data_IF_515418969953
#
_entry.id   IF_515418969953
#
_cell.length_a   1.000
_cell.length_b   1.000
_cell.length_c   1.000
_cell.angle_alpha   90.00
_cell.angle_beta   90.00
_cell.angle_gamma   90.00
#
_symmetry.space_group_name_H-M   'P 1'
#
loop_
_entity.id
_entity.type
_entity.pdbx_description
1 polymer ?
#
# COMPACT_ATOMS: atom_id res chain seq x y z
N UNK A 1 7.73 1.76 -22.97
CA UNK A 1 6.62 1.93 -21.63
C UNK A 1 6.93 1.18 -20.60
N UNK A 2 7.25 2.03 -19.59
CA UNK A 2 7.25 1.40 -17.93
C UNK A 2 6.32 0.88 -17.69
N UNK A 3 6.03 -0.51 -17.20
CA UNK A 3 4.95 -1.48 -17.32
C UNK A 3 4.14 -0.89 -15.62
N UNK A 4 2.95 -0.38 -15.70
CA UNK A 4 2.46 0.44 -14.64
C UNK A 4 2.38 -0.70 -13.45
N UNK A 5 2.63 -0.96 -12.25
CA UNK A 5 2.33 -1.76 -11.04
C UNK A 5 1.19 -2.05 -11.27
N UNK A 6 0.70 -3.39 -11.01
CA UNK A 6 -0.44 -3.83 -10.62
C UNK A 6 -0.94 -4.05 -9.28
N UNK A 7 -2.12 -3.74 -8.81
CA UNK A 7 -2.49 -3.41 -7.44
C UNK A 7 -3.06 -4.75 -7.29
N UNK A 8 -2.53 -5.38 -6.18
CA UNK A 8 -3.14 -6.99 -6.45
C UNK A 8 -4.19 -6.87 -5.16
N UNK A 9 -4.08 -6.30 -4.64
CA UNK A 9 -5.24 -6.19 -3.01
C UNK A 9 -4.76 -4.40 -2.51
N UNK A 10 -6.28 -4.18 -2.43
CA UNK A 10 -5.96 -2.76 -1.72
C UNK A 10 -6.61 -3.32 -0.20
N UNK A 11 -6.08 -2.33 0.95
CA UNK A 11 -6.85 -2.81 2.29
C UNK A 11 -7.45 -1.36 2.47
N UNK A 12 -8.33 -0.90 2.93
CA UNK A 12 -8.81 0.08 3.07
C UNK A 12 -9.27 0.62 5.13
N UNK A 13 -8.91 1.11 5.98
CA UNK A 13 -9.44 1.50 7.08
C UNK A 13 -11.08 1.39 7.05
N UNK A 14 -11.95 0.89 7.92
CA UNK A 14 -13.12 1.55 7.95
C UNK A 14 -13.72 2.96 8.09
N UNK A 15 -12.78 4.19 8.52
CA UNK A 15 -12.87 5.17 8.47
C UNK A 15 -12.98 5.93 6.61
N UNK A 16 -12.59 4.92 5.77
CA UNK A 16 -11.83 5.41 4.48
C UNK A 16 -11.28 6.76 4.53
N UNK A 17 -10.32 7.05 5.94
CA UNK A 17 -9.23 8.15 5.80
C UNK A 17 -7.62 7.22 5.02
N UNK A 18 -7.41 6.06 5.17
CA UNK A 18 -6.00 5.68 5.37
C UNK A 18 -6.53 4.24 4.12
N UNK A 19 -5.31 3.99 2.91
CA UNK A 19 -5.91 2.33 2.51
C UNK A 19 -4.10 2.26 2.82
N UNK A 20 -4.25 0.59 2.01
CA UNK A 20 -2.47 0.07 1.84
C UNK A 20 -2.80 -0.66 0.90
N UNK A 21 -2.14 0.12 -0.34
CA UNK A 21 -1.84 -0.81 -1.51
C UNK A 21 -0.95 -1.87 -1.31
N UNK A 22 -0.90 -3.31 -2.02
CA UNK A 22 -0.25 -4.07 -2.28
C UNK A 22 -0.29 -4.21 -3.90
N UNK A 23 0.78 -4.09 -4.59
CA UNK A 23 1.32 -4.57 -5.94
C UNK A 23 1.97 -5.10 -5.95
N UNK A 24 2.20 -5.61 -7.40
CA UNK A 24 3.57 -5.93 -8.22
C UNK A 24 3.51 -5.18 -9.24
N UNK A 25 5.21 -5.35 -9.44
CA UNK A 25 5.83 -4.20 -10.20
C UNK A 25 6.24 -5.25 -11.68
N UNK A 26 6.25 -4.60 -13.16
CA UNK A 26 7.02 -5.23 -14.03
C UNK A 26 8.01 -6.23 -14.03
N UNK A 27 8.58 -6.00 -13.13
CA UNK A 27 9.88 -6.70 -12.33
C UNK A 27 9.69 -8.11 -11.76
N UNK A 28 8.40 -8.00 -11.74
CA UNK A 28 7.72 -9.39 -10.56
C UNK A 28 8.28 -9.50 -9.06
N UNK A 29 8.87 -8.09 -8.81
CA UNK A 29 8.83 -7.61 -7.10
C UNK A 29 7.95 -7.40 -6.64
N UNK A 30 7.18 -7.26 -5.45
CA UNK A 30 6.19 -6.94 -4.93
C UNK A 30 6.82 -5.65 -3.93
N UNK A 31 5.82 -4.77 -3.64
CA UNK A 31 5.81 -3.96 -3.20
C UNK A 31 4.07 -3.04 -2.44
N UNK A 32 4.17 -2.43 -1.76
CA UNK A 32 3.62 -1.76 -0.93
C UNK A 32 3.45 -0.43 -0.37
N UNK A 33 2.02 0.07 -0.78
CA UNK A 33 2.33 1.66 -0.32
C UNK A 33 1.14 2.33 0.88
N UNK A 34 1.25 3.15 1.51
CA UNK A 34 0.43 3.45 2.38
C UNK A 34 0.03 4.47 1.53
N UNK A 35 -1.54 5.07 1.45
CA UNK A 35 -2.40 6.14 1.61
C UNK A 35 -3.08 6.76 2.27
N UNK A 36 -3.26 7.94 2.31
CA UNK A 36 -4.32 9.00 2.99
C UNK A 36 -4.91 9.80 2.29
N UNK A 37 -6.73 9.85 2.34
CA UNK A 37 -7.42 10.58 1.82
C UNK A 37 -7.82 11.62 2.79
N UNK A 38 -7.84 12.51 3.02
CA UNK A 38 -8.69 13.87 3.90
C UNK A 38 -10.00 13.96 3.57
N UNK A 39 -11.01 13.78 3.91
CA UNK A 39 -12.41 13.19 3.04
C UNK A 39 -12.93 15.30 2.91
N UNK A 40 -12.41 15.83 3.94
CA UNK A 40 -12.43 17.49 3.81
C UNK A 40 -11.77 18.22 2.67
N UNK A 41 -10.57 17.81 2.39
CA UNK A 41 -9.50 18.47 1.16
C UNK A 41 -9.82 18.22 -0.15
N UNK A 42 -11.16 16.85 -0.39
CA UNK A 42 -11.11 16.73 -1.63
C UNK A 42 -10.12 16.43 -2.77
N UNK A 43 -8.73 16.57 -2.43
CA UNK A 43 -7.87 16.52 -2.76
C UNK A 43 -6.90 15.02 -3.44
N UNK A 44 -7.48 13.80 -2.82
CA UNK A 44 -8.09 12.92 -3.72
C UNK A 44 -7.49 11.83 -2.16
N UNK A 45 -5.98 10.90 -3.09
CA UNK A 45 -5.20 9.92 -1.97
C UNK A 45 -3.93 10.42 -1.71
N UNK A 46 -3.42 10.35 -0.77
CA UNK A 46 -2.16 11.12 -0.72
C UNK A 46 -0.84 9.60 -0.33
N UNK A 47 0.38 9.21 -0.90
CA UNK A 47 1.48 8.27 -0.32
C UNK A 47 1.80 9.22 0.82
N UNK A 48 1.71 8.44 1.99
CA UNK A 48 2.41 8.50 2.99
C UNK A 48 2.83 7.65 3.69
N UNK A 49 3.25 6.56 3.60
CA UNK A 49 4.31 5.82 3.87
C UNK A 49 5.85 5.37 3.20
N UNK A 50 5.82 6.27 2.22
CA UNK A 50 7.18 5.95 1.02
C UNK A 50 7.55 4.58 1.11
N UNK A 51 6.67 3.57 0.80
CA UNK A 51 7.33 2.47 0.74
C UNK A 51 7.66 1.90 -0.58
N UNK A 52 6.96 2.57 -1.47
CA UNK A 52 6.60 2.30 -3.17
C UNK A 52 8.13 1.93 -3.76
N UNK A 53 9.58 2.71 -2.93
CA UNK A 53 10.51 2.08 -3.31
C UNK A 53 10.95 0.40 -2.60
N UNK A 54 10.62 0.21 -1.42
CA UNK A 54 10.60 -1.21 -1.47
C UNK A 54 9.99 -1.89 -2.09
N UNK A 55 11.07 -3.01 -2.68
CA UNK A 55 10.95 -4.58 -3.48
C UNK A 55 10.74 -5.99 -2.30
N UNK A 56 10.49 -6.15 -2.53
CA UNK A 56 10.22 -8.14 -1.64
C UNK A 56 9.92 -9.13 -3.13
N UNK A 57 10.81 -9.87 -2.49
CA UNK A 57 10.49 -11.48 -3.93
C UNK A 57 9.12 -11.77 -3.58
N UNK A 58 8.37 -11.63 -2.29
CA UNK A 58 6.77 -12.68 -2.48
C UNK A 58 5.92 -11.20 -1.98
N UNK A 59 4.68 -11.84 -1.54
CA UNK A 59 3.58 -11.28 -1.67
C UNK A 59 3.46 -11.13 0.19
N UNK A 60 3.61 -12.42 0.50
CA UNK A 60 3.81 -12.10 2.41
C UNK A 60 4.78 -11.71 2.86
N UNK A 61 5.98 -11.17 1.97
CA UNK A 61 7.55 -10.42 2.59
C UNK A 61 7.20 -9.33 2.71
N UNK A 62 5.97 -8.39 1.92
CA UNK A 62 5.23 -7.09 0.95
C UNK A 62 4.23 -7.15 3.17
N UNK A 63 3.43 -8.27 3.38
CA UNK A 63 2.53 -8.28 4.12
C UNK A 63 3.10 -8.01 5.63
N UNK A 64 3.88 -9.23 5.70
CA UNK A 64 4.46 -8.76 7.08
C UNK A 64 5.41 -7.81 7.39
N UNK A 65 5.82 -7.28 6.25
CA UNK A 65 6.38 -6.07 6.40
C UNK A 65 5.30 -4.77 6.52
N UNK A 66 4.56 -4.66 6.02
CA UNK A 66 3.32 -3.28 5.80
C UNK A 66 2.19 -4.16 7.10
N UNK A 67 2.43 -4.60 7.65
CA UNK A 67 2.01 -4.82 9.34
C UNK A 67 3.08 -4.62 10.21
N UNK A 68 3.73 -4.72 10.41
CA UNK A 68 5.18 -4.20 10.80
C UNK A 68 5.32 -2.61 11.08
N UNK A 69 5.08 -2.07 9.64
CA UNK A 69 5.33 -0.37 9.55
C UNK A 69 4.34 0.21 9.66
N UNK A 70 2.92 -0.26 9.23
CA UNK A 70 1.52 0.53 9.45
C UNK A 70 1.01 0.01 10.28
N UNK A 71 1.24 0.86 12.00
CA UNK A 71 0.28 0.06 12.91
C UNK A 71 -0.90 -0.36 12.67
N UNK A 72 -1.98 0.13 11.93
CA UNK A 72 -3.51 0.19 11.96
C UNK A 72 -3.28 -0.78 10.70
N UNK A 73 -2.71 -1.36 9.80
CA UNK A 73 -3.18 -2.27 9.23
C UNK A 73 -2.90 -3.70 9.76
N UNK A 74 -2.50 -3.70 10.95
CA UNK A 74 -2.31 -4.92 12.08
C UNK A 74 -3.45 -5.55 12.85
N UNK A 75 -4.98 -4.44 12.70
CA UNK A 75 -5.72 -4.59 13.48
C UNK A 75 -6.58 -4.79 12.50
N UNK A 76 -6.66 -4.47 10.88
CA UNK A 76 -7.60 -4.82 9.98
C UNK A 76 -7.64 -6.39 9.20
N UNK A 77 -6.01 -6.67 9.50
CA UNK A 77 -5.62 -7.50 8.60
C UNK A 77 -5.44 -9.39 9.56
#
# INVERSE_FOLDING_TARGET
MAGKNRVLRSIETPDGGRCVDFFIRPDGSFGFEEYRREPEDMRGWFPIGFHGEKSFRCESEAEDKARATVSWLADVL
#
